data_IF_733829612866
#
_entry.id   IF_733829612866
#
_cell.length_a   1.000
_cell.length_b   1.000
_cell.length_c   1.000
_cell.angle_alpha   90.00
_cell.angle_beta   90.00
_cell.angle_gamma   90.00
#
_symmetry.space_group_name_H-M   'P 1'
#
loop_
_entity.id
_entity.type
_entity.pdbx_description
1 polymer ?
#
# COMPACT_ATOMS: atom_id res chain seq x y z
N UNK A 1 2.84 -9.16 -18.52
CA UNK A 1 3.98 -9.70 -19.37
C UNK A 1 3.16 -9.92 -20.51
N UNK A 2 2.17 -10.91 -20.31
CA UNK A 2 1.00 -11.46 -21.10
C UNK A 2 0.42 -10.33 -22.01
N UNK A 3 0.33 -9.12 -21.93
CA UNK A 3 0.02 -8.06 -22.73
C UNK A 3 1.01 -7.40 -23.36
N UNK A 4 2.22 -7.69 -22.38
CA UNK A 4 3.12 -6.99 -22.86
C UNK A 4 3.53 -7.39 -24.66
N UNK A 5 3.71 -8.24 -24.25
CA UNK A 5 3.70 -9.56 -25.80
C UNK A 5 2.76 -9.61 -26.77
N UNK A 6 1.46 -9.28 -26.29
CA UNK A 6 0.16 -9.20 -26.98
C UNK A 6 0.76 -8.18 -27.94
N UNK A 7 0.64 -7.22 -27.23
CA UNK A 7 0.43 -5.54 -27.99
C UNK A 7 2.08 -5.26 -28.12
N UNK A 8 3.20 -5.80 -28.40
CA UNK A 8 4.31 -4.91 -28.29
C UNK A 8 4.52 -3.59 -27.16
N UNK A 9 4.39 -3.74 -26.21
CA UNK A 9 3.65 -2.64 -25.13
C UNK A 9 4.91 -2.94 -24.36
N UNK A 10 5.76 -1.11 -24.10
CA UNK A 10 6.38 -1.30 -22.34
C UNK A 10 5.62 -1.30 -21.33
N UNK A 11 6.46 -2.02 -20.40
CA UNK A 11 5.60 -2.70 -19.44
C UNK A 11 6.49 -1.38 -18.27
N UNK A 12 5.38 -0.79 -17.42
CA UNK A 12 6.13 -0.34 -16.21
C UNK A 12 5.58 -0.48 -14.83
N UNK A 13 6.08 -1.16 -13.99
CA UNK A 13 5.72 -1.07 -12.93
C UNK A 13 5.89 -0.31 -11.61
N UNK A 14 4.76 -0.05 -11.52
CA UNK A 14 5.11 0.98 -9.75
C UNK A 14 5.09 0.46 -8.65
N UNK A 15 6.10 0.27 -7.97
CA UNK A 15 6.11 -1.02 -6.92
C UNK A 15 6.29 -0.48 -5.48
N UNK A 16 5.40 1.42 -5.41
CA UNK A 16 6.11 1.93 -3.89
C UNK A 16 5.18 1.49 -2.96
N UNK A 17 3.98 0.41 -2.80
CA UNK A 17 3.54 -0.25 -2.27
C UNK A 17 3.54 -1.75 -1.99
N UNK A 18 4.63 -2.36 -2.92
CA UNK A 18 5.35 -3.68 -2.82
C UNK A 18 6.42 -3.90 -2.41
N UNK A 19 7.16 -3.02 -2.56
CA UNK A 19 8.83 -2.99 -2.73
C UNK A 19 9.03 -3.31 -0.73
N UNK A 20 9.80 -4.51 -0.88
CA UNK A 20 9.79 -5.36 0.97
C UNK A 20 8.75 -6.10 0.95
N UNK A 21 7.49 -6.46 0.75
CA UNK A 21 6.68 -7.17 0.69
C UNK A 21 6.56 -8.85 -0.12
N UNK A 22 7.74 -8.58 -0.56
CA UNK A 22 8.02 -10.09 -1.51
C UNK A 22 6.85 -10.08 -2.38
N UNK A 23 5.94 -8.86 -3.04
CA UNK A 23 4.81 -9.08 -3.80
C UNK A 23 5.12 -9.50 -5.23
N UNK A 24 6.61 -8.74 -5.51
CA UNK A 24 7.50 -8.91 -7.25
C UNK A 24 8.34 -10.37 -6.94
N UNK A 25 7.97 -11.27 -6.92
CA UNK A 25 8.83 -12.27 -7.03
C UNK A 25 9.73 -12.88 -8.53
N UNK A 26 8.80 -12.48 -9.47
CA UNK A 26 9.40 -12.57 -10.77
C UNK A 26 9.83 -11.09 -11.20
N UNK A 27 10.93 -10.54 -12.11
CA UNK A 27 10.98 -9.30 -12.50
C UNK A 27 11.16 -9.37 -14.34
N UNK A 28 11.40 -10.90 -14.28
CA UNK A 28 11.38 -10.91 -16.07
C UNK A 28 10.27 -10.24 -16.57
N UNK A 29 10.75 -9.86 -18.07
CA UNK A 29 9.45 -9.06 -19.12
C UNK A 29 9.30 -7.73 -18.58
N UNK A 30 9.83 -7.33 -16.91
CA UNK A 30 9.37 -6.01 -17.15
C UNK A 30 10.51 -4.93 -17.52
N UNK A 31 10.19 -3.78 -18.13
CA UNK A 31 11.32 -2.60 -18.63
C UNK A 31 11.69 -1.86 -17.64
N UNK A 32 10.64 -1.28 -16.85
CA UNK A 32 11.16 -0.35 -16.35
C UNK A 32 10.24 -0.25 -14.40
N UNK A 33 11.17 -0.98 -13.65
CA UNK A 33 10.46 -0.61 -12.07
C UNK A 33 10.66 0.82 -11.59
N UNK A 34 9.48 1.27 -10.76
CA UNK A 34 9.53 2.00 -10.27
C UNK A 34 9.21 2.13 -8.81
N UNK A 35 10.09 2.50 -7.70
CA UNK A 35 9.68 2.91 -5.97
C UNK A 35 9.49 4.05 -5.62
N UNK A 36 8.92 4.21 -4.46
CA UNK A 36 9.04 5.40 -3.53
C UNK A 36 9.92 4.42 -1.98
N UNK A 37 10.57 4.79 -1.49
CA UNK A 37 11.44 4.33 -0.59
C UNK A 37 11.14 4.96 0.68
N UNK A 38 9.84 6.25 1.02
CA UNK A 38 9.85 6.50 2.02
C UNK A 38 8.57 6.02 2.85
N UNK A 39 7.79 4.47 2.12
CA UNK A 39 7.06 3.22 2.66
C UNK A 39 7.78 2.60 3.46
N UNK A 40 7.57 1.18 3.01
CA UNK A 40 8.59 0.04 3.73
C UNK A 40 10.08 0.32 4.06
N UNK A 41 10.69 0.94 3.62
CA UNK A 41 12.28 1.25 3.50
C UNK A 41 12.76 2.00 4.19
N UNK A 42 11.45 3.18 4.83
CA UNK A 42 11.74 4.12 5.81
C UNK A 42 12.42 5.64 5.22
N UNK A 43 13.07 5.72 3.95
CA UNK A 43 13.94 6.69 3.60
C UNK A 43 13.62 7.63 2.74
N UNK A 44 13.78 8.70 2.29
CA UNK A 44 13.59 9.30 1.56
C UNK A 44 13.71 9.26 0.01
N UNK A 45 13.47 9.39 -0.45
CA UNK A 45 13.21 9.55 -2.59
C UNK A 45 12.89 8.08 -3.12
N UNK A 46 13.39 8.07 -3.99
CA UNK A 46 13.05 6.65 -5.07
C UNK A 46 14.03 5.86 -5.88
N UNK A 47 13.72 5.24 -6.81
CA UNK A 47 14.87 4.69 -7.39
C UNK A 47 13.89 4.30 -9.24
N UNK A 48 14.55 4.32 -9.67
CA UNK A 48 14.32 3.37 -11.13
C UNK A 48 14.92 2.48 -11.48
N UNK A 49 14.25 0.78 -12.14
CA UNK A 49 15.38 -0.13 -12.10
C UNK A 49 14.63 -0.52 -13.66
N UNK A 50 15.90 -0.20 -14.33
CA UNK A 50 15.65 -0.63 -16.60
C UNK A 50 16.94 -0.90 -16.55
N UNK A 51 16.45 -1.50 -18.44
CA UNK A 51 18.11 -1.42 -18.99
C UNK A 51 18.87 -0.22 -19.20
N UNK A 52 20.20 -0.33 -19.54
CA UNK A 52 21.04 0.48 -19.40
C UNK A 52 20.68 2.01 -20.58
N UNK A 53 19.68 1.25 -22.20
CA UNK A 53 19.68 2.18 -22.80
C UNK A 53 18.46 3.59 -22.31
N UNK A 54 17.53 2.90 -21.17
CA UNK A 54 16.35 3.61 -20.67
C UNK A 54 17.22 4.48 -19.55
N UNK A 55 17.85 3.84 -19.11
CA UNK A 55 18.22 4.67 -17.86
C UNK A 55 19.53 5.79 -18.55
N UNK A 56 20.29 5.69 -19.64
CA UNK A 56 21.17 6.66 -20.16
C UNK A 56 20.07 7.58 -21.22
N UNK A 57 18.94 7.10 -21.52
CA UNK A 57 17.96 8.14 -21.92
C UNK A 57 17.33 9.05 -20.94
N UNK A 58 16.84 8.74 -19.82
CA UNK A 58 16.61 8.91 -18.46
C UNK A 58 17.54 10.15 -18.21
N UNK A 59 18.71 9.82 -17.73
CA UNK A 59 19.89 10.43 -17.43
C UNK A 59 20.29 12.03 -18.58
N UNK A 60 20.08 11.82 -19.54
CA UNK A 60 19.84 13.11 -20.92
C UNK A 60 18.74 13.85 -21.22
N UNK A 61 17.89 13.08 -20.75
CA UNK A 61 16.37 13.98 -21.24
C UNK A 61 15.16 14.19 -20.18
N UNK A 62 15.55 13.45 -18.99
CA UNK A 62 14.96 13.59 -17.93
C UNK A 62 14.42 14.59 -16.89
N UNK A 63 14.00 15.76 -17.62
CA UNK A 63 13.89 17.03 -16.96
C UNK A 63 14.06 16.97 -15.25
N UNK A 64 13.05 16.33 -14.65
CA UNK A 64 12.90 15.87 -13.27
C UNK A 64 14.68 15.73 -12.68
N UNK A 65 15.17 14.85 -13.03
CA UNK A 65 16.55 14.47 -12.53
C UNK A 65 17.19 15.59 -13.05
N UNK A 66 17.98 16.16 -13.90
CA UNK A 66 18.69 16.58 -14.55
C UNK A 66 18.33 17.80 -13.72
N UNK A 67 17.72 18.76 -13.11
CA UNK A 67 17.13 19.93 -12.76
C UNK A 67 16.97 20.13 -11.65
N UNK A 68 17.05 18.91 -11.02
CA UNK A 68 17.07 18.67 -9.90
C UNK A 68 18.28 18.04 -8.64
N UNK A 69 18.97 18.68 -7.44
CA UNK A 69 19.23 18.04 -6.49
C UNK A 69 19.63 16.99 -6.21
N UNK A 70 20.77 16.49 -6.00
CA UNK A 70 20.65 15.16 -5.80
C UNK A 70 20.59 14.56 -4.68
N UNK A 71 20.23 13.03 -4.03
CA UNK A 71 20.18 12.75 -2.97
C UNK A 71 21.53 13.40 -1.58
N UNK A 72 22.13 13.69 -0.60
CA UNK A 72 22.73 13.66 0.35
C UNK A 72 23.49 12.82 0.11
N UNK A 73 25.10 12.39 0.00
CA UNK A 73 25.25 11.09 0.60
C UNK A 73 25.57 9.76 1.81
N UNK A 74 25.16 10.61 3.34
CA UNK A 74 25.06 9.88 4.01
C UNK A 74 23.45 9.24 3.88
N UNK A 75 22.77 10.09 2.85
CA UNK A 75 21.25 9.46 2.65
C UNK A 75 21.48 8.48 2.03
N UNK A 76 21.95 8.29 1.01
CA UNK A 76 22.30 6.99 0.34
C UNK A 76 23.09 5.92 1.03
N UNK A 77 23.51 6.10 2.06
CA UNK A 77 24.36 5.26 3.23
C UNK A 77 23.03 4.68 3.97
N UNK A 78 22.36 5.51 5.08
CA UNK A 78 20.80 5.24 5.15
C UNK A 78 20.04 4.04 4.25
N UNK A 79 19.74 4.24 2.92
CA UNK A 79 19.07 3.54 2.43
C UNK A 79 19.42 2.07 2.02
N UNK A 80 21.00 2.35 2.07
CA UNK A 80 21.72 0.72 2.26
C UNK A 80 21.75 0.18 3.07
N UNK A 81 21.72 0.72 4.26
CA UNK A 81 21.61 0.23 5.64
C UNK A 81 20.27 -0.17 5.52
N UNK A 82 18.83 0.49 5.22
CA UNK A 82 17.78 0.24 5.63
C UNK A 82 17.71 -1.24 4.67
N UNK A 83 18.20 -1.07 3.16
CA UNK A 83 17.74 -2.14 2.35
C UNK A 83 18.16 -3.10 3.10
N UNK A 84 19.55 -3.86 3.74
CA UNK A 84 19.95 -4.84 4.08
C UNK A 84 19.02 -5.13 5.24
N UNK A 85 18.56 -4.75 6.49
CA UNK A 85 17.34 -4.68 6.98
C UNK A 85 16.24 -5.37 6.20
N UNK A 86 15.27 -4.65 5.34
CA UNK A 86 14.23 -5.25 4.85
C UNK A 86 14.54 -6.16 4.34
N UNK A 87 15.71 -6.80 3.73
CA UNK A 87 15.56 -8.15 2.69
C UNK A 87 15.74 -9.30 4.30
N UNK A 88 16.89 -8.83 5.17
CA UNK A 88 17.23 -9.58 6.18
C UNK A 88 15.77 -10.01 7.27
N UNK A 89 14.81 -9.31 7.39
CA UNK A 89 13.62 -8.87 7.80
C UNK A 89 12.53 -9.75 7.72
N UNK A 90 12.72 -11.32 7.93
CA UNK A 90 11.36 -12.10 7.32
C UNK A 90 10.26 -12.19 8.52
N UNK A 91 10.95 -11.97 9.56
CA UNK A 91 9.82 -11.94 10.46
C UNK A 91 8.44 -10.94 10.81
N UNK A 92 9.51 -9.86 10.69
CA UNK A 92 8.09 -8.52 10.06
C UNK A 92 7.02 -8.57 8.95
N UNK A 93 7.57 -9.18 7.78
CA UNK A 93 6.92 -9.48 6.90
C UNK A 93 5.88 -10.70 6.79
N UNK A 94 6.63 -11.69 7.88
CA UNK A 94 5.61 -12.93 7.92
C UNK A 94 4.38 -12.64 9.39
N UNK A 95 4.97 -11.54 10.11
CA UNK A 95 3.72 -11.16 11.04
C UNK A 95 2.44 -10.31 10.14
N UNK A 96 3.01 -9.39 9.33
CA UNK A 96 2.21 -8.74 8.89
C UNK A 96 1.51 -9.56 7.87
N UNK A 97 1.84 -10.60 7.20
CA UNK A 97 1.16 -11.60 6.12
C UNK A 97 0.52 -12.07 7.16
N UNK A 98 0.20 -12.62 8.79
CA UNK A 98 -0.61 -13.13 9.58
C UNK A 98 -1.77 -12.34 9.27
N UNK A 99 -1.54 -11.15 9.85
CA UNK A 99 -2.21 -9.74 10.46
C UNK A 99 -3.07 -9.96 9.23
N UNK A 100 -2.80 -9.40 8.04
CA UNK A 100 -3.46 -9.36 6.71
C UNK A 100 -4.17 -10.67 6.60
N UNK A 101 -4.14 -12.19 6.93
CA UNK A 101 -4.95 -12.40 7.03
C UNK A 101 -6.05 -12.59 7.63
N UNK A 102 -5.57 -12.34 8.98
CA UNK A 102 -6.48 -12.05 10.12
C UNK A 102 -7.85 -10.90 9.90
N UNK A 103 -7.23 -10.27 9.20
CA UNK A 103 -8.15 -9.18 8.99
C UNK A 103 -8.88 -9.85 8.11
N UNK A 104 -8.64 -10.51 7.14
CA UNK A 104 -9.69 -10.74 5.87
C UNK A 104 -10.35 -11.51 6.40
N UNK A 105 -9.88 -12.73 7.41
CA UNK A 105 -11.34 -13.76 8.12
C UNK A 105 -12.41 -12.71 8.83
N UNK A 106 -12.11 -11.79 9.34
CA UNK A 106 -12.76 -10.79 9.99
C UNK A 106 -13.66 -9.89 9.03
N UNK A 107 -13.02 -9.59 8.25
CA UNK A 107 -13.57 -8.32 6.99
C UNK A 107 -14.73 -9.26 5.94
N UNK A 108 -14.21 -11.01 6.06
CA UNK A 108 -15.24 -11.85 5.13
C UNK A 108 -16.49 -12.15 6.24
N UNK A 109 -16.93 -11.96 7.39
CA UNK A 109 -17.80 -11.88 8.12
C UNK A 109 -18.43 -10.57 8.34
N UNK A 110 -18.06 -9.77 8.01
CA UNK A 110 -18.88 -8.20 8.03
C UNK A 110 -19.41 -7.91 6.59
N UNK A 111 -18.24 -8.12 5.68
CA UNK A 111 -18.46 -7.34 4.37
C UNK A 111 -18.38 -8.34 3.27
N UNK A 112 -19.42 -9.77 3.25
CA UNK A 112 -18.37 -11.06 2.52
C UNK A 112 -19.00 -10.66 0.86
N UNK A 113 -19.39 -9.16 0.74
CA UNK A 113 -19.71 -9.09 -0.99
C UNK A 113 -18.94 -8.60 -1.38
N UNK A 114 -17.54 -7.65 -0.42
CA UNK A 114 -16.55 -6.55 -0.94
C UNK A 114 -15.58 -7.59 -1.45
N UNK A 115 -14.25 -7.01 -2.33
CA UNK A 115 -14.08 -7.42 -2.58
C UNK A 115 -12.53 -7.62 -1.73
N UNK A 116 -12.12 -8.96 -1.13
CA UNK A 116 -10.85 -8.89 -0.50
C UNK A 116 -9.92 -8.62 -0.95
N UNK A 117 -8.25 -7.96 -0.04
CA UNK A 117 -7.11 -7.40 -0.27
C UNK A 117 -6.30 -8.42 0.02
N UNK A 118 -5.08 -8.86 -0.71
CA UNK A 118 -4.12 -9.95 -0.46
C UNK A 118 -3.13 -9.22 0.62
N UNK A 119 -2.82 -7.47 0.68
CA UNK A 119 -2.10 -6.80 0.81
C UNK A 119 -2.43 -6.43 2.14
N UNK A 120 -1.51 -5.70 3.22
CA UNK A 120 -1.61 -5.06 4.34
C UNK A 120 -2.16 -3.86 3.75
N UNK A 121 -2.40 -3.07 3.16
CA UNK A 121 -3.78 -1.97 2.78
C UNK A 121 -5.03 -2.80 2.49
N UNK A 122 -5.72 -2.39 3.29
CA UNK A 122 -7.66 -2.96 3.41
C UNK A 122 -8.38 -1.95 2.75
N UNK A 123 -9.52 -2.04 2.14
CA UNK A 123 -10.25 -0.83 1.52
C UNK A 123 -11.88 -1.69 2.17
N UNK A 124 -12.52 -0.44 3.06
CA UNK A 124 -13.73 -0.94 3.20
C UNK A 124 -14.66 -0.02 1.77
N UNK A 125 -15.28 -0.21 1.26
CA UNK A 125 -16.05 0.71 0.10
C UNK A 125 -17.53 0.81 1.13
N UNK A 126 -17.94 2.34 1.10
CA UNK A 126 -19.01 2.77 1.71
C UNK A 126 -19.83 3.13 0.72
N UNK A 127 -21.48 3.23 0.72
CA UNK A 127 -22.34 3.01 -0.17
C UNK A 127 -22.97 4.44 -0.43
N UNK A 128 -22.22 5.55 0.70
CA UNK A 128 -22.53 7.07 0.38
C UNK A 128 -21.51 7.77 0.94
N UNK A 129 -20.95 9.19 0.60
CA UNK A 129 -20.22 9.93 1.37
C UNK A 129 -20.55 10.41 2.91
N UNK A 130 -22.03 10.14 3.07
CA UNK A 130 -22.45 10.33 4.48
C UNK A 130 -21.89 9.19 5.21
N UNK A 131 -22.43 7.79 4.58
CA UNK A 131 -22.12 6.59 5.30
C UNK A 131 -20.37 6.52 6.02
N UNK A 132 -19.70 6.54 4.35
CA UNK A 132 -18.47 6.99 4.85
C UNK A 132 -17.57 7.99 5.90
N UNK A 133 -18.54 8.79 5.86
CA UNK A 133 -17.69 10.25 6.90
C UNK A 133 -18.34 9.42 8.47
N UNK A 134 -19.34 9.14 8.84
CA UNK A 134 -20.25 8.45 9.79
C UNK A 134 -19.30 8.02 10.58
N UNK A 135 -18.96 6.29 9.57
CA UNK A 135 -17.74 5.39 10.15
C UNK A 135 -16.74 6.06 10.00
N UNK A 136 -16.17 7.08 9.38
CA UNK A 136 -14.88 7.74 9.37
C UNK A 136 -14.94 8.22 11.23
N UNK A 137 -15.63 9.58 11.60
CA UNK A 137 -16.38 10.01 12.79
C UNK A 137 -16.19 8.95 13.88
N UNK A 138 -16.64 7.72 13.83
CA UNK A 138 -17.16 6.86 14.87
C UNK A 138 -15.83 6.25 15.21
N UNK A 139 -14.55 5.61 14.16
CA UNK A 139 -13.78 5.15 14.35
C UNK A 139 -12.49 6.32 14.98
N UNK A 140 -12.97 7.20 14.61
CA UNK A 140 -11.89 8.83 14.98
C UNK A 140 -12.04 8.87 16.41
N UNK A 141 -13.43 8.93 17.12
CA UNK A 141 -13.75 8.77 18.43
C UNK A 141 -13.72 7.21 19.25
N UNK A 142 -13.14 6.65 18.42
CA UNK A 142 -13.17 5.05 19.13
C UNK A 142 -11.63 5.43 19.47
N UNK A 143 -10.79 6.42 19.20
CA UNK A 143 -9.08 6.33 19.08
C UNK A 143 -8.76 5.64 17.44
N UNK A 144 -9.43 4.89 16.82
CA UNK A 144 -8.81 4.48 15.52
C UNK A 144 -8.58 5.59 14.18
N UNK A 145 -7.49 5.18 14.26
CA UNK A 145 -7.03 6.85 12.92
C UNK A 145 -7.29 5.27 11.75
N UNK A 146 -7.87 5.58 10.52
CA UNK A 146 -7.88 5.09 9.08
C UNK A 146 -8.01 6.69 8.15
N UNK A 147 -7.61 6.21 6.76
CA UNK A 147 -7.72 7.06 5.85
C UNK A 147 -9.07 7.15 5.16
N UNK A 148 -9.88 8.34 5.19
CA UNK A 148 -10.83 8.50 4.21
C UNK A 148 -10.92 9.09 2.90
N UNK A 149 -11.03 7.42 1.94
CA UNK A 149 -11.00 8.06 0.17
C UNK A 149 -12.07 8.77 -0.53
N UNK A 150 -12.24 9.54 -1.39
CA UNK A 150 -13.54 9.71 -1.84
C UNK A 150 -12.55 10.48 -3.06
N UNK A 151 -13.80 11.26 -4.13
CA UNK A 151 -13.70 11.37 -5.66
C UNK A 151 -12.38 12.69 -5.37
N UNK A 152 -11.59 13.05 -6.36
CA UNK A 152 -11.34 12.12 -7.71
C UNK A 152 -10.17 10.86 -7.05
N UNK A 153 -9.88 10.48 -5.99
CA UNK A 153 -8.72 9.71 -5.80
C UNK A 153 -9.67 7.84 -6.13
N UNK A 154 -10.77 8.16 -5.77
CA UNK A 154 -11.43 6.95 -5.62
C UNK A 154 -12.72 7.14 -6.04
N UNK A 155 -13.58 6.02 -6.93
CA UNK A 155 -15.01 6.23 -7.60
C UNK A 155 -16.14 6.24 -6.38
N UNK A 156 -15.66 5.52 -5.73
CA UNK A 156 -16.87 5.24 -4.79
C UNK A 156 -16.00 5.70 -3.08
N UNK A 157 -16.59 6.21 -2.45
CA UNK A 157 -16.32 6.40 -0.76
C UNK A 157 -15.77 5.53 -0.32
N UNK A 158 -14.36 5.38 0.46
CA UNK A 158 -13.61 4.26 0.60
C UNK A 158 -12.87 4.59 2.10
N UNK A 159 -13.09 3.92 2.95
CA UNK A 159 -11.84 3.76 4.24
C UNK A 159 -10.78 2.68 3.94
N UNK A 160 -9.79 3.43 3.90
CA UNK A 160 -8.70 2.53 3.85
C UNK A 160 -7.87 2.38 5.14
N UNK A 161 -7.79 1.16 5.64
CA UNK A 161 -7.36 0.58 6.61
C UNK A 161 -5.51 0.59 6.27
N UNK A 162 -4.19 0.80 6.73
CA UNK A 162 -3.09 0.29 6.37
C UNK A 162 -2.82 -0.70 7.40
N UNK A 163 -2.43 -1.55 7.61
CA UNK A 163 -2.24 -2.73 8.43
C UNK A 163 -0.28 -2.52 8.66
N UNK A 164 0.20 -2.45 10.01
CA UNK A 164 1.82 -2.32 9.79
C UNK A 164 2.53 -3.34 10.95
N UNK A 165 3.49 -3.98 10.73
CA UNK A 165 3.72 -4.45 11.72
C UNK A 165 3.67 -4.41 13.62
N UNK A 166 3.44 -2.63 13.71
CA UNK A 166 3.25 -2.87 15.51
C UNK A 166 1.68 -2.88 15.60
N UNK A 167 0.74 -3.34 14.56
CA UNK A 167 -0.24 -4.23 15.30
C UNK A 167 -0.47 -5.32 15.44
N UNK A 168 -1.64 -5.75 16.22
CA UNK A 168 -1.60 -6.84 16.70
C UNK A 168 -3.15 -7.49 16.39
N UNK A 169 -3.70 -8.53 16.70
CA UNK A 169 -5.12 -9.49 16.79
C UNK A 169 -5.63 -7.84 17.40
N UNK A 170 -5.31 -7.61 18.69
CA UNK A 170 -6.91 -7.45 19.14
C UNK A 170 -6.69 -5.54 18.86
N UNK A 171 -5.87 -5.21 18.07
CA UNK A 171 -6.19 -4.10 17.01
C UNK A 171 -7.28 -4.49 16.14
N UNK A 172 -6.94 -5.40 15.20
CA UNK A 172 -8.02 -5.49 14.45
C UNK A 172 -9.34 -5.73 14.85
N UNK A 173 -9.44 -6.95 16.06
CA UNK A 173 -10.65 -7.03 16.72
C UNK A 173 -11.53 -5.84 17.50
N UNK A 174 -10.61 -4.97 17.44
CA UNK A 174 -11.14 -3.10 17.93
C UNK A 174 -11.98 -2.70 17.14
N UNK A 175 -11.02 -2.93 16.28
CA UNK A 175 -11.94 -1.93 14.72
C UNK A 175 -12.90 -2.92 14.57
N UNK A 176 -12.82 -3.94 14.41
CA UNK A 176 -14.19 -4.80 13.81
C UNK A 176 -15.55 -4.94 14.80
N UNK A 177 -15.62 -4.36 15.75
CA UNK A 177 -16.05 -4.45 17.49
C UNK A 177 -17.08 -2.95 16.76
N UNK A 178 -16.23 -2.06 16.93
CA UNK A 178 -16.83 -0.91 16.42
C UNK A 178 -17.54 -0.87 15.08
N UNK A 179 -17.13 -1.23 14.35
CA UNK A 179 -17.74 -1.24 12.85
C UNK A 179 -18.90 -1.72 12.93
N UNK A 180 -19.23 -3.35 13.60
CA UNK A 180 -20.37 -4.00 14.41
C UNK A 180 -21.54 -3.17 14.68
N UNK A 181 -21.09 -1.97 15.56
CA UNK A 181 -21.73 -1.22 16.07
C UNK A 181 -22.40 -0.25 15.58
N UNK A 182 -21.45 0.34 14.60
CA UNK A 182 -22.31 1.06 13.70
C UNK A 182 -24.03 0.55 12.62
N UNK A 183 -23.39 -1.01 12.07
CA UNK A 183 -24.39 -2.07 11.30
C UNK A 183 -25.77 -2.22 12.02
N UNK A 184 -25.13 -2.06 13.62
CA UNK A 184 -26.59 -2.77 14.71
C UNK A 184 -27.29 -1.59 14.42
N UNK A 185 -26.48 -0.30 14.99
CA UNK A 185 -26.98 0.98 15.19
C UNK A 185 -28.13 1.63 13.97
N UNK A 186 -27.80 1.09 12.91
CA UNK A 186 -28.34 1.56 11.04
C UNK A 186 -30.01 1.02 10.90
N UNK A 187 -29.85 -0.35 12.18
CA UNK A 187 -30.80 -1.08 12.32
C UNK A 187 -32.63 -0.87 12.46
N UNK A 188 -31.89 0.39 13.19
CA UNK A 188 -33.14 0.85 14.07
C UNK A 188 -33.62 2.07 13.59
N UNK A 189 -33.70 2.68 12.31
CA UNK A 189 -34.31 3.72 11.39
C UNK A 189 -35.09 3.72 10.54
#
# INVERSE_FOLDING_TARGET
VNLKQRYNAILIIDASHSLGLNMIENHDGIDILTASLSKAWGAHGGFILSSKDIKDLIINKGRSLIYSSSLPSYHLYFIQVSLQHVIEDTYRREKLNALSEYFNHQFMELFPNQPLSNTPIKNIVCDSLASAQAQYDMLFEHGIFVSYLRYPTVSQPTLRISLSYFHDTDDIDRLFNVMKQYDEGDSYV
#
